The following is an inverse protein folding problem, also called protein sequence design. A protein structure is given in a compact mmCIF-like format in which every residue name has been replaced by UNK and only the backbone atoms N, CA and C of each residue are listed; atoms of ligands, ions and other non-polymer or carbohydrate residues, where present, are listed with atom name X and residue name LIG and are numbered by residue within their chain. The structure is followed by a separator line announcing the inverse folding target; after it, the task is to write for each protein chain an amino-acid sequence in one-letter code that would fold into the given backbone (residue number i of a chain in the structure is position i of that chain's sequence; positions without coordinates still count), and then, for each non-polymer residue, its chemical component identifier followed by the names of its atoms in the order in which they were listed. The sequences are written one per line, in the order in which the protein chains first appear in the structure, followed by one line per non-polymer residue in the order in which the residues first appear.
data_IF_867039226326
#
_entry.id   IF_867039226326
#
_cell.length_a   1.000
_cell.length_b   1.000
_cell.length_c   1.000
_cell.angle_alpha   90.00
_cell.angle_beta   90.00
_cell.angle_gamma   90.00
#
_symmetry.space_group_name_H-M   'P 1'
#
loop_
_entity.id
_entity.type
_entity.pdbx_description
1 polymer ?
#
# COMPACT_ATOMS: atom_id res chain seq x y z
N UNK A 1 -3.78 -0.50 24.75
CA UNK A 1 -4.24 -0.44 22.90
C UNK A 1 -5.98 -0.65 23.27
N UNK A 2 -6.83 0.68 22.60
CA UNK A 2 -8.34 0.30 22.44
C UNK A 2 -8.58 0.28 21.20
N UNK A 3 -8.93 -0.60 20.26
CA UNK A 3 -9.73 -0.44 19.24
C UNK A 3 -10.89 0.57 19.41
N UNK A 4 -11.00 1.34 18.38
CA UNK A 4 -12.39 2.29 18.53
C UNK A 4 -13.46 1.54 18.26
N UNK A 5 -14.83 1.44 18.55
CA UNK A 5 -15.74 0.36 18.49
C UNK A 5 -16.30 1.06 17.01
N UNK A 6 -16.85 0.64 16.18
CA UNK A 6 -16.98 0.51 14.24
C UNK A 6 -15.72 1.19 13.70
N UNK A 7 -14.60 0.75 14.12
CA UNK A 7 -12.90 0.14 13.23
C UNK A 7 -13.27 -0.88 12.54
N UNK A 8 -12.81 -1.01 11.13
CA UNK A 8 -12.89 -1.77 10.53
C UNK A 8 -11.24 -2.59 10.97
N UNK A 9 -11.20 -3.86 11.07
CA UNK A 9 -10.01 -4.26 11.16
C UNK A 9 -9.68 -5.28 9.94
N UNK A 10 -8.38 -5.38 9.45
CA UNK A 10 -8.17 -6.34 8.50
C UNK A 10 -6.93 -6.95 8.94
N UNK A 11 -6.96 -8.60 9.35
CA UNK A 11 -6.46 -9.51 9.96
C UNK A 11 -5.65 -9.94 9.01
N UNK A 12 -5.83 -10.31 7.68
CA UNK A 12 -4.81 -10.68 6.42
C UNK A 12 -4.19 -9.79 5.69
N UNK A 13 -3.46 -8.87 6.09
CA UNK A 13 -3.00 -7.16 5.22
C UNK A 13 -1.62 -7.95 4.68
N UNK A 14 -1.18 -8.19 3.63
CA UNK A 14 -0.27 -8.06 2.81
C UNK A 14 0.54 -7.17 2.11
N UNK A 15 2.09 -6.56 2.68
CA UNK A 15 2.08 -5.89 2.73
C UNK A 15 3.57 -5.51 1.15
N UNK A 16 3.53 -5.01 0.51
CA UNK A 16 4.67 -4.93 -0.24
C UNK A 16 5.14 -3.69 -0.80
N UNK A 17 6.60 -3.68 -1.69
CA UNK A 17 7.13 -2.37 -2.11
C UNK A 17 7.81 -2.75 -3.66
N UNK A 18 7.03 -1.43 -4.76
CA UNK A 18 7.01 -2.16 -5.71
C UNK A 18 7.75 -0.85 -6.25
N UNK A 19 8.74 -1.04 -7.36
CA UNK A 19 9.55 0.40 -7.74
C UNK A 19 9.19 0.34 -9.72
N UNK A 20 9.23 1.36 -9.71
CA UNK A 20 8.93 1.62 -11.36
C UNK A 20 9.40 3.19 -12.33
N UNK A 21 9.01 3.15 -13.56
CA UNK A 21 9.50 4.33 -13.89
C UNK A 21 8.16 4.97 -14.89
N UNK A 22 7.86 5.85 -14.61
CA UNK A 22 7.01 6.16 -15.42
C UNK A 22 7.19 7.09 -16.80
N UNK A 23 6.84 6.82 -17.83
CA UNK A 23 7.81 7.65 -18.72
C UNK A 23 8.85 7.64 -19.46
N UNK A 24 9.76 8.19 -18.10
CA UNK A 24 11.63 7.72 -18.28
C UNK A 24 12.16 7.23 -16.99
N UNK A 25 13.51 7.20 -17.36
CA UNK A 25 14.52 6.22 -16.10
C UNK A 25 14.38 7.33 -14.77
N UNK A 26 14.45 8.11 -15.44
CA UNK A 26 14.85 9.48 -14.08
C UNK A 26 13.56 9.71 -13.50
N UNK A 27 12.53 9.61 -13.75
CA UNK A 27 11.46 9.57 -12.95
C UNK A 27 10.92 8.09 -12.34
N UNK A 28 12.07 7.81 -11.45
CA UNK A 28 11.82 6.46 -10.39
C UNK A 28 10.37 7.14 -9.62
N UNK A 29 9.36 6.19 -9.27
CA UNK A 29 8.35 5.82 -8.56
C UNK A 29 8.27 4.78 -7.40
N UNK A 30 8.02 4.86 -6.28
CA UNK A 30 8.02 3.76 -5.51
C UNK A 30 6.47 3.79 -5.13
N UNK A 31 5.71 2.34 -4.88
CA UNK A 31 4.80 1.81 -4.21
C UNK A 31 4.43 1.28 -3.40
N UNK A 32 4.42 1.87 -2.14
CA UNK A 32 3.88 0.72 -0.58
C UNK A 32 2.55 0.56 -0.74
N UNK A 33 2.11 -0.66 -0.66
CA UNK A 33 0.79 -1.06 -0.50
C UNK A 33 0.31 -1.97 0.95
N UNK A 34 -1.16 -1.62 1.68
CA UNK A 34 -1.41 -3.15 2.38
C UNK A 34 -2.87 -3.82 1.69
N UNK A 35 -2.45 -4.73 1.61
CA UNK A 35 -3.13 -5.70 0.53
C UNK A 35 -4.26 -6.86 1.39
N UNK A 36 -5.77 -6.44 1.68
CA UNK A 36 -6.58 -7.62 2.33
C UNK A 36 -6.93 -8.42 1.58
N UNK A 37 -5.95 -9.79 1.53
CA UNK A 37 -6.55 -10.99 0.68
C UNK A 37 -7.78 -11.74 0.76
N UNK A 38 -8.59 -11.11 2.16
CA UNK A 38 -9.86 -11.93 1.97
C UNK A 38 -10.49 -11.34 1.62
N UNK A 39 -10.60 -9.64 1.26
CA UNK A 39 -11.49 -8.82 0.65
C UNK A 39 -11.09 -9.00 -0.70
N UNK A 40 -9.52 -9.08 -1.52
CA UNK A 40 -8.83 -8.82 -2.56
C UNK A 40 -9.16 -7.04 -2.34
N UNK A 41 -8.64 -6.71 -1.55
CA UNK A 41 -8.38 -4.89 -1.73
C UNK A 41 -7.39 -4.59 -1.53
N UNK A 42 -6.94 -3.15 -1.63
CA UNK A 42 -5.78 -2.26 -1.29
C UNK A 42 -6.83 -1.56 -0.30
N UNK A 43 -6.11 -1.45 1.24
CA UNK A 43 -6.69 -0.81 2.02
C UNK A 43 -6.01 0.28 2.53
N UNK A 44 -4.68 0.48 2.27
CA UNK A 44 -3.64 1.94 1.91
C UNK A 44 -2.50 1.75 1.02
N UNK A 45 -2.47 2.76 0.83
CA UNK A 45 -1.32 2.58 -0.32
C UNK A 45 -0.77 4.03 -0.51
N UNK A 46 0.82 4.32 -0.65
CA UNK A 46 1.63 5.64 -0.67
C UNK A 46 2.08 5.05 -2.24
N UNK A 47 2.46 6.50 -2.79
CA UNK A 47 3.30 6.78 -3.84
C UNK A 47 4.06 7.54 -3.60
N UNK A 48 5.17 7.90 -4.41
CA UNK A 48 6.18 9.02 -4.10
C UNK A 48 7.48 8.80 -5.19
N UNK A 49 7.87 9.99 -5.08
CA UNK A 49 9.25 9.85 -6.00
C UNK A 49 9.86 9.34 -5.09
N UNK A 50 11.02 8.89 -5.81
CA UNK A 50 12.34 8.12 -5.14
C UNK A 50 13.75 8.74 -5.94
N UNK A 51 14.07 9.45 -4.73
CA UNK A 51 15.52 10.25 -4.84
C UNK A 51 16.72 9.38 -4.51
#
# INVERSE_FOLDING_TARGET
SRIQPGSDVIVCAEMDEQWGYVGAKSRQRWLFYAYDRLRKTVVAHVFGERT
#
